data_IF_368796210279
#
_entry.id   IF_368796210279
#
_cell.length_a   1.000
_cell.length_b   1.000
_cell.length_c   1.000
_cell.angle_alpha   90.00
_cell.angle_beta   90.00
_cell.angle_gamma   90.00
#
_symmetry.space_group_name_H-M   'P 1'
#
loop_
_entity.id
_entity.type
_entity.pdbx_description
1 polymer ?
2 non-polymer ?
3 water ?
#
# COMPACT_ATOMS: atom_id res chain seq x y z
N UNK A 1 12.45 -12.36 6.30
CA UNK A 1 11.32 -12.94 5.59
C UNK A 1 10.02 -12.20 5.90
N UNK A 2 10.06 -10.86 5.90
CA UNK A 2 8.83 -10.13 6.18
C UNK A 2 7.78 -10.29 5.11
N UNK A 3 8.20 -10.39 3.84
CA UNK A 3 7.30 -10.57 2.72
C UNK A 3 7.34 -12.04 2.31
N UNK A 4 6.18 -12.68 2.31
CA UNK A 4 6.03 -14.08 1.90
C UNK A 4 4.97 -14.12 0.80
N UNK A 5 5.38 -14.20 -0.46
CA UNK A 5 4.42 -14.26 -1.56
C UNK A 5 3.54 -15.49 -1.46
N UNK A 6 2.32 -15.35 -1.96
CA UNK A 6 1.47 -16.51 -2.18
C UNK A 6 2.08 -17.44 -3.22
N UNK A 7 1.71 -18.73 -3.15
CA UNK A 7 2.21 -19.72 -4.07
C UNK A 7 1.42 -19.77 -5.38
N UNK A 8 0.28 -19.10 -5.45
CA UNK A 8 -0.60 -19.14 -6.59
C UNK A 8 -0.17 -18.17 -7.68
N UNK A 9 -1.03 -18.00 -8.67
CA UNK A 9 -0.61 -17.34 -9.90
C UNK A 9 -0.32 -15.86 -9.72
N UNK A 10 -0.82 -15.24 -8.66
CA UNK A 10 -0.56 -13.84 -8.42
C UNK A 10 0.52 -13.62 -7.37
N UNK A 11 1.22 -14.68 -6.97
CA UNK A 11 2.30 -14.49 -6.03
C UNK A 11 3.58 -14.07 -6.73
N UNK A 12 4.20 -12.93 -6.36
CA UNK A 12 5.46 -12.55 -6.99
C UNK A 12 6.60 -13.41 -6.50
N UNK A 13 7.80 -13.18 -7.02
CA UNK A 13 8.96 -13.99 -6.65
C UNK A 13 10.06 -13.07 -6.10
N UNK A 14 10.60 -13.44 -4.94
CA UNK A 14 11.76 -12.74 -4.39
C UNK A 14 12.95 -13.03 -5.30
N UNK A 15 13.62 -11.98 -5.78
CA UNK A 15 14.66 -12.08 -6.80
C UNK A 15 16.03 -11.74 -6.24
N UNK A 16 16.07 -11.21 -5.00
CA UNK A 16 17.33 -10.88 -4.36
C UNK A 16 17.03 -10.48 -2.91
N UNK A 17 18.06 -10.57 -2.08
CA UNK A 17 18.02 -9.91 -0.79
C UNK A 17 19.36 -9.23 -0.73
N UNK A 18 19.37 -7.91 -0.74
CA UNK A 18 20.61 -7.15 -0.83
C UNK A 18 20.72 -6.32 0.44
N UNK A 19 21.75 -6.59 1.24
CA UNK A 19 21.87 -5.90 2.52
C UNK A 19 20.60 -5.94 3.36
N UNK A 20 19.96 -7.12 3.42
CA UNK A 20 18.75 -7.31 4.20
C UNK A 20 17.46 -6.82 3.54
N UNK A 21 17.55 -6.20 2.39
CA UNK A 21 16.36 -5.64 1.75
C UNK A 21 15.81 -6.68 0.76
N UNK A 22 14.56 -7.13 0.95
CA UNK A 22 13.99 -8.04 -0.03
C UNK A 22 13.68 -7.28 -1.31
N UNK A 23 13.94 -7.95 -2.44
CA UNK A 23 13.65 -7.44 -3.78
C UNK A 23 12.59 -8.37 -4.38
N UNK A 24 11.46 -7.79 -4.77
CA UNK A 24 10.28 -8.53 -5.21
C UNK A 24 10.10 -8.28 -6.71
N UNK A 25 10.18 -9.34 -7.50
CA UNK A 25 9.82 -9.27 -8.92
C UNK A 25 8.31 -9.39 -9.02
N UNK A 26 7.64 -8.25 -9.16
CA UNK A 26 6.19 -8.21 -9.24
C UNK A 26 5.73 -9.00 -10.47
N UNK A 27 4.47 -9.44 -10.41
CA UNK A 27 3.91 -10.26 -11.48
C UNK A 27 3.55 -9.40 -12.70
N UNK A 28 3.40 -10.09 -13.83
CA UNK A 28 3.10 -9.41 -15.07
C UNK A 28 1.88 -8.50 -14.90
N UNK A 29 1.92 -7.26 -15.35
CA UNK A 29 0.71 -6.44 -15.31
C UNK A 29 -0.34 -6.98 -16.25
N UNK A 30 -1.60 -6.77 -15.89
CA UNK A 30 -2.70 -7.12 -16.75
C UNK A 30 -2.91 -6.03 -17.80
N UNK A 31 -3.96 -6.18 -18.61
CA UNK A 31 -4.20 -5.21 -19.68
C UNK A 31 -4.57 -3.82 -19.16
N UNK A 32 -4.99 -3.69 -17.92
CA UNK A 32 -5.19 -2.36 -17.36
C UNK A 32 -3.92 -1.78 -16.77
N UNK A 33 -2.80 -2.50 -16.83
CA UNK A 33 -1.56 -2.02 -16.30
C UNK A 33 -1.39 -2.31 -14.83
N UNK A 34 -2.23 -3.17 -14.24
CA UNK A 34 -2.16 -3.48 -12.83
C UNK A 34 -1.36 -4.75 -12.62
N UNK A 35 -0.30 -4.66 -11.83
CA UNK A 35 0.41 -5.86 -11.36
C UNK A 35 -0.23 -6.19 -10.02
N UNK A 36 -1.01 -7.29 -9.98
CA UNK A 36 -1.80 -7.67 -8.83
C UNK A 36 -1.04 -8.78 -8.11
N UNK A 37 -0.38 -8.41 -7.01
CA UNK A 37 0.51 -9.29 -6.27
C UNK A 37 -0.14 -9.72 -4.97
N UNK A 38 -0.11 -11.03 -4.69
CA UNK A 38 -0.74 -11.60 -3.50
C UNK A 38 0.30 -12.21 -2.58
N UNK A 39 0.05 -12.06 -1.27
CA UNK A 39 1.00 -12.41 -0.23
C UNK A 39 0.29 -13.10 0.93
N UNK A 40 0.94 -14.14 1.45
CA UNK A 40 0.54 -14.67 2.76
C UNK A 40 0.98 -13.75 3.90
N UNK A 41 2.10 -13.05 3.72
CA UNK A 41 2.60 -12.12 4.72
C UNK A 41 3.20 -10.96 3.97
N UNK A 42 2.94 -9.75 4.47
CA UNK A 42 3.57 -8.57 3.88
C UNK A 42 3.98 -7.64 5.01
N UNK A 43 5.28 -7.52 5.23
CA UNK A 43 5.86 -6.69 6.26
C UNK A 43 7.17 -6.15 5.73
N UNK A 44 7.50 -4.92 6.11
CA UNK A 44 8.74 -4.25 5.69
C UNK A 44 9.47 -3.88 6.96
N UNK A 45 10.74 -4.26 7.05
CA UNK A 45 11.58 -3.87 8.16
C UNK A 45 12.37 -2.62 7.85
N UNK A 46 13.27 -2.30 8.78
CA UNK A 46 14.12 -1.13 8.60
C UNK A 46 14.87 -1.11 7.28
N UNK A 47 15.39 -2.24 6.76
CA UNK A 47 16.11 -2.19 5.46
C UNK A 47 15.23 -1.84 4.29
N UNK A 48 13.91 -1.81 4.46
CA UNK A 48 13.02 -1.50 3.36
C UNK A 48 12.79 -2.70 2.48
N UNK A 49 12.10 -2.47 1.35
CA UNK A 49 11.79 -3.51 0.38
C UNK A 49 11.71 -2.83 -0.98
N UNK A 50 12.13 -3.56 -2.02
CA UNK A 50 12.09 -3.05 -3.38
C UNK A 50 11.13 -3.87 -4.22
N UNK A 51 10.34 -3.16 -5.04
CA UNK A 51 9.41 -3.76 -5.99
C UNK A 51 9.93 -3.47 -7.38
N UNK A 52 10.32 -4.53 -8.10
CA UNK A 52 11.06 -4.37 -9.33
C UNK A 52 10.10 -4.17 -10.50
N UNK A 53 9.99 -2.91 -10.92
CA UNK A 53 9.20 -2.49 -12.06
C UNK A 53 10.09 -1.98 -13.18
N UNK A 54 11.23 -2.65 -13.41
CA UNK A 54 12.27 -2.15 -14.32
C UNK A 54 12.35 -3.00 -15.58
N UNK A 55 12.47 -2.28 -16.71
CA UNK A 55 12.76 -2.86 -18.01
C UNK A 55 14.24 -2.81 -18.34
N UNK A 56 15.06 -2.18 -17.49
CA UNK A 56 16.50 -2.11 -17.66
C UNK A 56 17.16 -2.28 -16.31
N UNK A 57 18.35 -2.88 -16.30
CA UNK A 57 19.12 -2.96 -15.07
C UNK A 57 19.56 -1.55 -14.66
N UNK A 58 19.84 -1.37 -13.38
CA UNK A 58 20.27 -0.07 -12.90
C UNK A 58 20.40 -0.05 -11.39
N UNK A 59 20.53 1.15 -10.84
CA UNK A 59 20.81 1.34 -9.42
C UNK A 59 19.52 1.63 -8.65
N UNK A 60 19.23 0.81 -7.66
CA UNK A 60 18.14 1.12 -6.75
C UNK A 60 18.66 1.93 -5.57
N UNK A 61 17.74 2.64 -4.92
CA UNK A 61 18.08 3.38 -3.71
C UNK A 61 18.37 2.45 -2.54
N UNK A 62 17.59 1.38 -2.39
CA UNK A 62 17.65 0.58 -1.17
C UNK A 62 18.45 -0.70 -1.30
N UNK A 63 18.70 -1.19 -2.51
CA UNK A 63 19.22 -2.54 -2.66
C UNK A 63 20.35 -2.61 -3.69
N UNK A 64 21.02 -1.50 -3.98
CA UNK A 64 22.13 -1.51 -4.93
C UNK A 64 21.68 -1.84 -6.35
N UNK A 65 22.59 -2.43 -7.11
CA UNK A 65 22.32 -2.72 -8.51
C UNK A 65 21.30 -3.85 -8.63
N UNK A 66 20.30 -3.65 -9.48
CA UNK A 66 19.26 -4.64 -9.74
C UNK A 66 19.08 -4.82 -11.24
N UNK A 67 18.52 -5.97 -11.61
CA UNK A 67 18.31 -6.33 -13.00
C UNK A 67 16.91 -5.93 -13.45
N UNK A 68 16.68 -5.99 -14.76
CA UNK A 68 15.32 -5.90 -15.27
C UNK A 68 14.48 -7.04 -14.71
N UNK A 69 13.17 -6.83 -14.63
CA UNK A 69 12.23 -7.86 -14.18
C UNK A 69 11.61 -8.52 -15.40
N UNK A 70 12.00 -9.77 -15.69
CA UNK A 70 11.47 -10.50 -16.85
C UNK A 70 9.98 -10.78 -16.76
N UNK A 71 9.38 -10.73 -15.57
CA UNK A 71 7.93 -10.96 -15.48
C UNK A 71 7.15 -9.88 -16.22
N UNK A 72 7.74 -8.70 -16.44
CA UNK A 72 6.99 -7.60 -17.03
C UNK A 72 6.70 -7.82 -18.49
N UNK A 73 7.45 -8.72 -19.14
CA UNK A 73 7.27 -8.97 -20.57
C UNK A 73 7.22 -7.67 -21.35
N UNK A 74 8.15 -6.77 -21.02
CA UNK A 74 8.35 -5.57 -21.82
C UNK A 74 7.50 -4.37 -21.45
N UNK A 75 6.58 -4.48 -20.51
CA UNK A 75 5.72 -3.37 -20.14
C UNK A 75 5.66 -3.24 -18.63
N UNK A 76 6.09 -2.10 -18.11
CA UNK A 76 6.06 -1.87 -16.69
C UNK A 76 4.61 -1.69 -16.21
N UNK A 77 4.43 -1.95 -14.93
CA UNK A 77 3.13 -1.74 -14.31
C UNK A 77 2.84 -0.25 -14.16
N UNK A 78 1.57 0.12 -14.29
CA UNK A 78 1.16 1.46 -13.90
C UNK A 78 0.57 1.50 -12.49
N UNK A 79 0.13 0.36 -11.96
CA UNK A 79 -0.29 0.26 -10.57
C UNK A 79 0.28 -1.05 -10.05
N UNK A 80 1.00 -0.96 -8.92
CA UNK A 80 1.49 -2.14 -8.21
C UNK A 80 0.57 -2.31 -7.00
N UNK A 81 -0.30 -3.32 -7.08
CA UNK A 81 -1.23 -3.61 -6.00
C UNK A 81 -0.69 -4.81 -5.24
N UNK A 82 -0.40 -4.59 -3.97
CA UNK A 82 0.06 -5.65 -3.08
C UNK A 82 -1.08 -5.97 -2.14
N UNK A 83 -1.49 -7.23 -2.11
CA UNK A 83 -2.69 -7.66 -1.41
C UNK A 83 -2.34 -8.83 -0.51
N UNK A 84 -2.62 -8.70 0.79
CA UNK A 84 -2.48 -9.80 1.73
C UNK A 84 -3.75 -10.64 1.70
N UNK A 85 -3.60 -11.95 1.52
CA UNK A 85 -4.72 -12.88 1.33
C UNK A 85 -5.06 -13.67 2.58
N UNK A 86 -4.22 -13.62 3.60
CA UNK A 86 -4.36 -14.39 4.82
C UNK A 86 -5.03 -13.54 5.89
N UNK A 87 -4.94 -13.98 7.14
CA UNK A 87 -5.41 -13.22 8.29
C UNK A 87 -4.32 -12.37 8.93
N UNK A 88 -3.11 -12.36 8.39
CA UNK A 88 -2.00 -11.70 9.08
C UNK A 88 -2.02 -10.20 8.84
N UNK A 89 -1.96 -9.37 9.90
CA UNK A 89 -1.79 -7.92 9.69
C UNK A 89 -0.39 -7.59 9.17
N UNK A 90 -0.21 -6.37 8.69
CA UNK A 90 1.07 -5.94 8.12
C UNK A 90 1.71 -4.89 9.02
N UNK A 91 3.04 -4.96 9.13
CA UNK A 91 3.86 -3.96 9.82
C UNK A 91 4.89 -3.42 8.85
N UNK A 92 4.93 -2.09 8.73
CA UNK A 92 5.81 -1.38 7.80
C UNK A 92 6.70 -0.47 8.63
N UNK A 93 7.97 -0.86 8.75
CA UNK A 93 8.96 -0.16 9.55
C UNK A 93 10.06 0.44 8.67
N UNK A 94 9.85 0.50 7.37
CA UNK A 94 10.85 1.06 6.48
C UNK A 94 10.21 1.38 5.14
N UNK A 95 11.08 1.73 4.20
CA UNK A 95 10.68 2.28 2.91
C UNK A 95 10.33 1.19 1.91
N UNK A 96 9.30 1.44 1.10
CA UNK A 96 8.99 0.62 -0.06
C UNK A 96 9.39 1.40 -1.30
N UNK A 97 10.29 0.83 -2.09
CA UNK A 97 10.80 1.51 -3.28
C UNK A 97 10.29 0.81 -4.53
N UNK A 98 9.77 1.58 -5.47
CA UNK A 98 9.52 1.08 -6.82
C UNK A 98 10.79 1.31 -7.62
N UNK A 99 11.48 0.25 -8.01
CA UNK A 99 12.65 0.32 -8.85
C UNK A 99 12.23 0.29 -10.31
N UNK A 100 12.78 1.21 -11.08
CA UNK A 100 12.46 1.29 -12.49
C UNK A 100 11.42 2.37 -12.75
N UNK A 101 10.36 1.99 -13.44
CA UNK A 101 9.37 2.97 -13.87
C UNK A 101 8.46 3.36 -12.71
N UNK A 102 8.35 4.66 -12.45
CA UNK A 102 7.47 5.15 -11.38
C UNK A 102 6.05 4.62 -11.60
N UNK A 103 5.36 4.31 -10.50
CA UNK A 103 4.02 3.72 -10.60
C UNK A 103 3.19 4.18 -9.40
N UNK A 104 1.89 3.96 -9.48
CA UNK A 104 1.05 3.99 -8.29
C UNK A 104 1.29 2.72 -7.49
N UNK A 105 1.14 2.82 -6.17
CA UNK A 105 1.43 1.73 -5.26
C UNK A 105 0.30 1.60 -4.25
N UNK A 106 -0.18 0.39 -4.02
CA UNK A 106 -1.22 0.14 -3.03
C UNK A 106 -0.81 -1.06 -2.20
N UNK A 107 -0.96 -0.98 -0.88
CA UNK A 107 -0.99 -2.16 -0.02
C UNK A 107 -2.39 -2.30 0.57
N UNK A 108 -2.99 -3.48 0.35
CA UNK A 108 -4.32 -3.84 0.86
C UNK A 108 -4.17 -4.96 1.88
N UNK A 109 -4.63 -4.73 3.13
CA UNK A 109 -4.60 -5.75 4.16
C UNK A 109 -5.78 -5.52 5.06
N UNK A 110 -6.88 -6.25 4.86
CA UNK A 110 -8.10 -6.01 5.66
C UNK A 110 -7.94 -6.38 7.12
N UNK A 111 -6.85 -7.03 7.52
CA UNK A 111 -6.61 -7.39 8.90
C UNK A 111 -6.01 -6.26 9.71
N UNK A 112 -5.47 -5.22 9.06
CA UNK A 112 -4.79 -4.13 9.75
C UNK A 112 -3.43 -3.87 9.13
N UNK A 113 -3.03 -2.60 9.16
CA UNK A 113 -1.71 -2.14 8.71
C UNK A 113 -1.19 -1.20 9.78
N UNK A 114 0.09 -1.34 10.12
CA UNK A 114 0.79 -0.43 10.99
C UNK A 114 2.00 0.09 10.24
N UNK A 115 2.16 1.42 10.21
CA UNK A 115 3.31 2.08 9.59
C UNK A 115 4.02 2.85 10.68
N UNK A 116 5.29 2.54 10.93
CA UNK A 116 6.06 3.27 11.94
C UNK A 116 7.43 3.55 11.32
N UNK A 117 7.60 4.74 10.77
CA UNK A 117 8.79 5.03 10.00
C UNK A 117 8.77 4.41 8.62
N UNK A 118 7.59 4.19 8.05
CA UNK A 118 7.52 3.68 6.70
C UNK A 118 7.54 4.81 5.68
N UNK A 119 7.70 4.46 4.41
CA UNK A 119 7.61 5.47 3.37
C UNK A 119 7.61 4.80 2.02
N UNK A 120 7.60 5.61 0.98
CA UNK A 120 7.39 5.14 -0.39
C UNK A 120 8.28 5.95 -1.29
N UNK A 121 9.04 5.28 -2.14
CA UNK A 121 10.04 5.89 -3.03
C UNK A 121 9.66 5.58 -4.47
N UNK A 122 9.67 6.61 -5.31
CA UNK A 122 9.45 6.48 -6.75
C UNK A 122 8.01 6.07 -7.06
N UNK A 123 7.08 6.57 -6.25
CA UNK A 123 5.65 6.37 -6.47
C UNK A 123 4.97 7.71 -6.76
N UNK A 124 4.04 7.72 -7.71
CA UNK A 124 3.25 8.92 -7.93
C UNK A 124 2.19 9.06 -6.85
N UNK A 125 1.63 7.95 -6.42
CA UNK A 125 0.62 7.87 -5.38
C UNK A 125 0.85 6.56 -4.66
N UNK A 126 0.74 6.58 -3.33
CA UNK A 126 0.79 5.39 -2.51
C UNK A 126 -0.42 5.38 -1.62
N UNK A 127 -1.00 4.19 -1.44
CA UNK A 127 -2.19 4.06 -0.63
C UNK A 127 -2.06 2.87 0.30
N UNK A 128 -2.47 3.05 1.55
CA UNK A 128 -2.58 2.00 2.54
C UNK A 128 -4.06 1.78 2.79
N UNK A 129 -4.53 0.56 2.54
CA UNK A 129 -5.95 0.24 2.52
C UNK A 129 -6.20 -0.91 3.49
N UNK A 130 -6.85 -0.63 4.61
CA UNK A 130 -7.32 -1.67 5.53
C UNK A 130 -8.71 -2.07 5.03
N UNK A 131 -8.72 -2.96 4.04
CA UNK A 131 -9.92 -3.26 3.26
C UNK A 131 -9.54 -4.19 2.13
N UNK A 132 -10.54 -4.56 1.33
CA UNK A 132 -10.43 -5.55 0.23
C UNK A 132 -10.42 -4.82 -1.10
N UNK A 133 -9.55 -5.14 -2.04
CA UNK A 133 -9.74 -4.70 -3.43
C UNK A 133 -10.90 -5.48 -4.01
N UNK A 134 -11.70 -4.82 -4.85
CA UNK A 134 -12.88 -5.40 -5.47
C UNK A 134 -12.56 -5.66 -6.93
N UNK A 135 -12.46 -6.91 -7.31
CA UNK A 135 -12.24 -7.31 -8.70
C UNK A 135 -13.56 -7.85 -9.24
N UNK A 136 -13.95 -7.43 -10.45
CA UNK A 136 -15.16 -7.89 -11.11
C UNK A 136 -14.71 -8.41 -12.46
N UNK A 137 -14.80 -9.73 -12.64
CA UNK A 137 -14.38 -10.39 -13.86
C UNK A 137 -12.99 -9.94 -14.28
N UNK A 138 -12.10 -9.90 -13.29
CA UNK A 138 -10.70 -9.63 -13.51
C UNK A 138 -10.33 -8.17 -13.48
N UNK A 139 -11.28 -7.26 -13.42
CA UNK A 139 -10.97 -5.85 -13.48
C UNK A 139 -11.10 -5.24 -12.10
N UNK A 140 -10.16 -4.38 -11.75
CA UNK A 140 -10.18 -3.71 -10.45
C UNK A 140 -11.24 -2.62 -10.47
N UNK A 141 -12.26 -2.77 -9.62
CA UNK A 141 -13.35 -1.80 -9.55
C UNK A 141 -13.25 -0.87 -8.37
N UNK A 142 -12.35 -1.12 -7.43
CA UNK A 142 -12.20 -0.27 -6.27
C UNK A 142 -11.88 -1.07 -5.04
N UNK A 143 -12.34 -0.60 -3.89
CA UNK A 143 -11.94 -1.14 -2.59
C UNK A 143 -13.13 -1.06 -1.65
N UNK A 144 -13.11 -1.90 -0.61
CA UNK A 144 -14.19 -1.94 0.36
C UNK A 144 -13.67 -2.02 1.78
N UNK A 145 -14.25 -1.19 2.65
CA UNK A 145 -14.08 -1.32 4.09
C UNK A 145 -15.39 -1.73 4.75
N UNK A 146 -16.39 -2.14 3.98
CA UNK A 146 -17.65 -2.56 4.58
C UNK A 146 -17.40 -3.69 5.56
N UNK A 147 -18.15 -3.67 6.66
CA UNK A 147 -18.10 -4.70 7.70
C UNK A 147 -16.77 -4.79 8.43
N UNK A 148 -15.82 -3.94 8.11
CA UNK A 148 -14.48 -4.07 8.68
C UNK A 148 -14.36 -3.09 9.83
N UNK A 149 -13.74 -3.52 10.93
CA UNK A 149 -13.55 -2.67 12.09
C UNK A 149 -12.08 -2.51 12.44
N UNK A 150 -11.18 -3.00 11.58
CA UNK A 150 -9.75 -3.01 11.86
C UNK A 150 -9.12 -1.63 11.66
N UNK A 151 -7.85 -1.55 12.06
CA UNK A 151 -7.16 -0.29 12.29
C UNK A 151 -5.99 -0.10 11.33
N UNK A 152 -5.86 1.13 10.81
CA UNK A 152 -4.60 1.62 10.23
C UNK A 152 -3.92 2.47 11.30
N UNK A 153 -2.76 2.03 11.76
CA UNK A 153 -2.00 2.70 12.81
C UNK A 153 -0.74 3.29 12.21
N UNK A 154 -0.47 4.55 12.53
CA UNK A 154 0.78 5.19 12.15
C UNK A 154 1.49 5.56 13.44
N UNK A 155 2.72 5.06 13.61
CA UNK A 155 3.44 5.22 14.86
C UNK A 155 4.26 6.49 14.91
N UNK A 156 5.04 6.61 15.99
CA UNK A 156 5.74 7.85 16.28
C UNK A 156 6.78 8.21 15.23
N UNK A 157 7.31 7.24 14.49
CA UNK A 157 8.30 7.55 13.45
C UNK A 157 7.67 7.98 12.13
N UNK A 158 6.35 7.95 12.01
CA UNK A 158 5.69 8.62 10.92
C UNK A 158 5.80 7.91 9.58
N UNK A 159 5.48 8.67 8.54
CA UNK A 159 5.35 8.15 7.19
C UNK A 159 5.87 9.24 6.25
N UNK A 160 6.70 8.88 5.29
CA UNK A 160 7.20 9.87 4.35
C UNK A 160 7.12 9.41 2.90
N UNK A 161 6.75 10.35 2.04
CA UNK A 161 6.79 10.14 0.61
C UNK A 161 6.81 11.51 -0.07
N UNK A 162 7.44 11.57 -1.24
CA UNK A 162 7.33 12.76 -2.07
C UNK A 162 6.08 12.78 -2.94
N UNK A 163 5.35 11.66 -3.04
CA UNK A 163 4.17 11.58 -3.87
C UNK A 163 2.89 11.80 -3.08
N UNK A 164 1.77 11.52 -3.74
CA UNK A 164 0.45 11.63 -3.11
C UNK A 164 0.24 10.44 -2.16
N UNK A 165 -0.59 10.63 -1.15
CA UNK A 165 -0.84 9.60 -0.16
C UNK A 165 -2.34 9.44 0.11
N UNK A 166 -2.84 8.21 0.08
CA UNK A 166 -4.20 7.90 0.50
C UNK A 166 -4.13 6.90 1.67
N UNK A 167 -4.93 7.16 2.71
CA UNK A 167 -5.03 6.32 3.90
C UNK A 167 -6.50 5.94 4.02
N UNK A 168 -6.82 4.65 3.87
CA UNK A 168 -8.19 4.17 3.81
C UNK A 168 -8.33 3.10 4.87
N UNK A 169 -9.24 3.28 5.82
CA UNK A 169 -9.43 2.26 6.85
C UNK A 169 -10.71 2.54 7.59
N UNK A 170 -11.26 1.53 8.26
CA UNK A 170 -12.40 1.77 9.17
C UNK A 170 -12.07 2.83 10.19
N UNK A 171 -10.89 2.74 10.77
CA UNK A 171 -10.41 3.77 11.67
C UNK A 171 -8.91 3.92 11.49
N UNK A 172 -8.44 5.12 11.79
CA UNK A 172 -7.03 5.48 11.70
C UNK A 172 -6.60 6.03 13.05
N UNK A 173 -5.43 5.59 13.53
CA UNK A 173 -4.82 6.13 14.74
C UNK A 173 -3.38 6.50 14.39
N UNK A 174 -3.09 7.78 14.30
CA UNK A 174 -1.80 8.27 13.85
C UNK A 174 -1.15 9.07 14.98
N UNK A 175 0.14 8.82 15.22
CA UNK A 175 0.88 9.42 16.32
C UNK A 175 2.21 10.00 15.86
N UNK A 176 2.43 10.11 14.57
CA UNK A 176 3.68 10.64 14.09
C UNK A 176 3.50 11.61 12.96
N UNK A 177 4.61 12.07 12.37
CA UNK A 177 4.55 13.04 11.30
C UNK A 177 4.30 12.34 9.96
N UNK A 178 3.28 12.80 9.23
CA UNK A 178 2.98 12.33 7.89
C UNK A 178 3.44 13.38 6.90
N UNK A 179 4.40 13.03 6.06
CA UNK A 179 4.92 13.90 5.02
C UNK A 179 4.52 13.32 3.67
N UNK A 180 3.82 14.12 2.87
CA UNK A 180 3.37 13.69 1.55
C UNK A 180 3.00 14.92 0.74
N UNK A 181 2.97 14.77 -0.58
CA UNK A 181 2.56 15.87 -1.44
C UNK A 181 1.11 16.30 -1.15
N UNK A 182 0.24 15.33 -0.90
CA UNK A 182 -1.13 15.54 -0.47
C UNK A 182 -1.48 14.34 0.39
N UNK A 183 -2.34 14.55 1.37
CA UNK A 183 -2.81 13.47 2.26
C UNK A 183 -4.31 13.41 2.14
N UNK A 184 -4.83 12.24 1.80
CA UNK A 184 -6.28 12.01 1.82
C UNK A 184 -6.54 10.83 2.72
N UNK A 185 -7.32 11.03 3.76
CA UNK A 185 -7.67 9.96 4.70
C UNK A 185 -9.17 9.78 4.66
N UNK A 186 -9.62 8.55 4.50
CA UNK A 186 -11.04 8.23 4.41
C UNK A 186 -11.32 7.15 5.43
N UNK A 187 -12.17 7.45 6.40
CA UNK A 187 -12.50 6.50 7.44
C UNK A 187 -13.97 6.11 7.36
N UNK A 188 -14.29 5.05 8.09
CA UNK A 188 -15.62 4.47 8.10
C UNK A 188 -15.69 3.20 7.26
N UNK A 189 -16.93 2.73 7.09
CA UNK A 189 -17.26 1.54 6.31
C UNK A 189 -17.83 2.02 4.98
N UNK A 190 -17.04 1.88 3.92
CA UNK A 190 -17.33 2.50 2.63
C UNK A 190 -17.01 1.53 1.51
N UNK A 191 -17.61 1.78 0.35
CA UNK A 191 -17.05 1.28 -0.89
C UNK A 191 -16.47 2.44 -1.68
N UNK A 192 -15.39 2.16 -2.40
CA UNK A 192 -14.60 3.15 -3.10
C UNK A 192 -14.42 2.70 -4.54
N UNK A 193 -14.32 3.66 -5.46
CA UNK A 193 -13.83 3.37 -6.80
C UNK A 193 -12.31 3.16 -6.77
N UNK A 194 -11.77 2.79 -7.93
CA UNK A 194 -10.33 2.60 -8.03
C UNK A 194 -9.56 3.88 -7.74
N UNK A 195 -10.22 5.04 -7.87
CA UNK A 195 -9.62 6.35 -7.62
C UNK A 195 -9.99 6.90 -6.24
N UNK A 196 -10.53 6.06 -5.37
CA UNK A 196 -10.92 6.42 -4.00
C UNK A 196 -12.06 7.43 -3.94
N UNK A 197 -12.91 7.47 -4.95
CA UNK A 197 -14.20 8.12 -4.78
C UNK A 197 -15.07 7.26 -3.89
N UNK A 198 -15.76 7.88 -2.94
CA UNK A 198 -16.67 7.14 -2.08
C UNK A 198 -17.96 6.86 -2.84
N UNK A 199 -18.28 5.59 -3.03
CA UNK A 199 -19.47 5.20 -3.77
C UNK A 199 -20.64 4.85 -2.86
N UNK A 200 -20.38 4.45 -1.63
CA UNK A 200 -21.40 4.06 -0.68
C UNK A 200 -20.78 4.10 0.70
N UNK A 201 -21.61 4.32 1.71
CA UNK A 201 -21.17 4.31 3.11
C UNK A 201 -22.24 3.64 3.94
N UNK A 202 -21.81 3.00 5.02
CA UNK A 202 -22.72 2.30 5.92
C UNK A 202 -22.40 2.68 7.36
N UNK A 203 -23.41 2.56 8.19
CA UNK A 203 -23.26 2.90 9.60
C UNK A 203 -22.78 1.68 10.36
N UNK A 204 -21.65 1.74 11.07
CA UNK A 204 -21.22 0.60 11.89
C UNK A 204 -22.12 0.43 13.11
N UNK A 205 -22.22 -0.81 13.59
CA UNK A 205 -23.06 -1.05 14.76
C UNK A 205 -22.50 -0.32 15.99
N UNK A 206 -21.18 -0.21 16.09
CA UNK A 206 -20.51 0.54 17.14
C UNK A 206 -19.59 1.58 16.52
N UNK A 207 -19.29 2.62 17.30
CA UNK A 207 -18.52 3.74 16.77
C UNK A 207 -17.15 3.29 16.28
N UNK A 208 -16.70 3.91 15.19
CA UNK A 208 -15.35 3.76 14.67
C UNK A 208 -14.66 5.13 14.79
N UNK A 209 -13.92 5.33 15.86
CA UNK A 209 -13.28 6.63 16.04
C UNK A 209 -11.82 6.63 15.60
N UNK A 210 -11.40 7.78 15.06
CA UNK A 210 -10.06 7.96 14.52
C UNK A 210 -9.33 9.08 15.25
N UNK A 211 -8.01 8.98 15.29
CA UNK A 211 -7.17 9.86 16.10
C UNK A 211 -5.95 10.25 15.26
N UNK A 212 -5.67 11.56 15.16
CA UNK A 212 -4.49 12.08 14.47
C UNK A 212 -3.72 12.97 15.45
N UNK A 213 -2.82 12.34 16.20
CA UNK A 213 -2.15 12.94 17.34
C UNK A 213 -0.75 13.40 16.99
N UNK A 214 -0.36 13.32 15.73
CA UNK A 214 0.97 13.70 15.32
C UNK A 214 0.97 15.03 14.62
N UNK A 215 1.51 15.07 13.41
CA UNK A 215 1.53 16.26 12.58
C UNK A 215 1.44 15.84 11.13
N UNK A 216 1.14 16.81 10.28
CA UNK A 216 0.95 16.57 8.85
C UNK A 216 1.71 17.64 8.08
N UNK A 217 2.76 17.20 7.39
CA UNK A 217 3.60 18.09 6.60
C UNK A 217 3.18 17.91 5.15
N UNK A 218 2.17 18.66 4.78
CA UNK A 218 1.62 18.56 3.44
C UNK A 218 0.82 19.83 3.20
N UNK A 219 0.86 20.28 1.95
CA UNK A 219 0.10 21.45 1.56
C UNK A 219 -1.38 21.21 1.40
N UNK A 220 -1.83 19.95 1.35
CA UNK A 220 -3.25 19.68 1.15
C UNK A 220 -3.62 18.41 1.90
N UNK A 221 -4.57 18.52 2.81
CA UNK A 221 -5.01 17.42 3.65
C UNK A 221 -6.52 17.35 3.53
N UNK A 222 -7.06 16.17 3.25
CA UNK A 222 -8.50 15.95 3.26
C UNK A 222 -8.78 14.76 4.16
N UNK A 223 -9.74 14.89 5.06
CA UNK A 223 -10.17 13.81 5.95
C UNK A 223 -11.68 13.69 5.79
N UNK A 224 -12.13 12.51 5.40
CA UNK A 224 -13.56 12.23 5.24
C UNK A 224 -13.88 11.07 6.16
N UNK A 225 -14.78 11.28 7.13
CA UNK A 225 -15.25 10.20 8.00
C UNK A 225 -16.74 10.04 7.75
N UNK A 226 -17.13 8.90 7.22
CA UNK A 226 -18.52 8.69 6.88
C UNK A 226 -19.31 8.04 7.99
N UNK A 227 -18.68 7.66 9.09
CA UNK A 227 -19.42 6.98 10.14
C UNK A 227 -20.14 8.05 10.95
N UNK A 232 -13.37 12.66 14.54
CA UNK A 232 -11.99 12.93 14.16
C UNK A 232 -11.29 13.79 15.22
N UNK A 233 -10.36 13.21 15.96
CA UNK A 233 -9.68 13.92 17.05
C UNK A 233 -8.26 14.25 16.63
N UNK A 234 -7.86 15.51 16.86
CA UNK A 234 -6.58 16.03 16.42
C UNK A 234 -5.70 16.48 17.60
X LIG B 1 -17.89 0.37 -15.48
X LIG B 1 -16.52 0.39 -15.06
X LIG B 1 -18.83 0.37 -14.30
X LIG B 1 -18.42 -0.61 -13.35
X LIG B 1 -18.94 1.72 -13.63
X LIG B 1 -20.11 1.80 -12.79
X LIG B 1 -18.05 -0.43 -16.02
X LIG B 1 -18.05 1.17 -16.03
X LIG B 1 -16.24 1.19 -15.07
X LIG B 1 -19.72 0.12 -14.63
X LIG B 1 -18.39 -0.24 -12.59
X LIG B 1 -18.14 1.88 -13.07
X LIG B 1 -18.99 2.42 -14.31
X LIG B 1 -20.10 2.55 -12.41
#
# INVERSE_FOLDING_TARGET
NGIVPDAGHQGPDVSAVNGGTQVINIVTPNNEGISHNQYQDFNVGKPGAVFNNALEAGQSQLAGHLNANSNLNGQAASLILNEVVSRNPSFLLGQAEVFGIAAEYVLSNPNGITCDGCGFINTSRSSLVVGNPLFENGQLKGYSTLNNTNLLSLGKNGLNTTGLLDLIAPRIDSRGKITAAEISAFTGQNTFSQHFDILSSQKPVSALDSYFFGSMQSGRIRIINTAEGSGVKLAGHHHHHH
GOL C1 O1 C2 O2 C3 O3 H11 H12 HO1 H2 HO2 H31 H32 HO3
#
